data_IF_094181806336
#
_entry.id   IF_094181806336
#
_cell.length_a   1.000
_cell.length_b   1.000
_cell.length_c   1.000
_cell.angle_alpha   90.00
_cell.angle_beta   90.00
_cell.angle_gamma   90.00
#
_symmetry.space_group_name_H-M   'P 1'
#
loop_
_entity.id
_entity.type
_entity.pdbx_description
1 polymer ?
#
# COMPACT_ATOMS: atom_id res chain seq x y z
N UNK A 1 -14.31 -1.52 -28.04
CA UNK A 1 -13.38 -1.09 -27.23
C UNK A 1 -12.98 -2.73 -26.25
N UNK A 2 -11.97 -4.08 -26.78
CA UNK A 2 -11.89 -4.94 -25.69
C UNK A 2 -11.43 -4.55 -24.43
N UNK A 3 -12.56 -5.42 -23.54
CA UNK A 3 -12.12 -5.66 -22.35
C UNK A 3 -10.42 -5.75 -21.66
N UNK A 4 -9.39 -5.16 -21.20
CA UNK A 4 -8.44 -5.84 -20.92
C UNK A 4 -8.41 -6.72 -20.20
N UNK A 5 -7.88 -8.07 -20.33
CA UNK A 5 -7.86 -9.04 -19.73
C UNK A 5 -7.24 -9.07 -18.67
N UNK A 6 -7.67 -9.74 -17.37
CA UNK A 6 -7.10 -10.12 -16.40
C UNK A 6 -5.89 -10.62 -16.59
N UNK A 7 -4.50 -9.83 -15.75
CA UNK A 7 -3.50 -10.88 -15.26
C UNK A 7 -3.79 -11.79 -14.42
N UNK A 8 -3.67 -12.95 -14.70
CA UNK A 8 -3.20 -14.53 -14.07
C UNK A 8 -1.93 -15.15 -13.80
N UNK A 9 -1.79 -15.11 -12.90
CA UNK A 9 -0.68 -16.69 -12.41
C UNK A 9 -0.39 -17.27 -11.36
N UNK A 10 0.00 -18.24 -10.95
CA UNK A 10 0.52 -18.75 -9.91
C UNK A 10 1.66 -18.17 -9.09
N UNK A 11 1.76 -18.08 -8.30
CA UNK A 11 2.50 -17.44 -6.94
C UNK A 11 2.77 -17.89 -6.40
N UNK A 12 3.63 -17.59 -4.87
CA UNK A 12 3.73 -17.85 -3.78
C UNK A 12 3.45 -17.34 -2.94
N UNK A 13 2.83 -17.04 -2.18
CA UNK A 13 2.50 -16.10 -0.90
C UNK A 13 2.72 -17.05 0.24
N UNK A 14 3.87 -16.63 0.84
CA UNK A 14 4.46 -17.33 2.36
C UNK A 14 5.02 -18.40 2.14
N UNK A 15 3.82 -19.76 2.72
CA UNK A 15 4.41 -21.10 2.22
C UNK A 15 3.09 -22.11 1.15
N UNK A 16 2.47 -20.87 0.67
CA UNK A 16 1.38 -21.74 -0.21
C UNK A 16 1.39 -20.82 -1.39
N UNK A 17 0.81 -22.10 -2.61
CA UNK A 17 0.86 -21.60 -4.24
C UNK A 17 -0.78 -20.93 -3.98
N UNK A 18 -0.66 -20.38 -4.14
CA UNK A 18 -2.00 -18.90 -4.87
C UNK A 18 -2.11 -18.78 -6.12
N UNK A 19 -3.23 -18.77 -7.06
CA UNK A 19 -3.46 -18.22 -7.97
C UNK A 19 -3.96 -17.16 -7.23
N UNK A 20 -3.37 -15.70 -8.02
CA UNK A 20 -3.05 -14.08 -8.14
C UNK A 20 -3.57 -13.88 -9.36
N UNK A 21 -4.69 -12.74 -9.61
CA UNK A 21 -5.70 -12.20 -10.51
C UNK A 21 -5.21 -10.64 -9.87
N UNK A 22 -4.96 -9.84 -11.04
CA UNK A 22 -5.12 -8.44 -11.16
C UNK A 22 -6.08 -8.47 -12.37
N UNK A 23 -7.31 -7.67 -12.11
CA UNK A 23 -8.37 -7.12 -13.13
C UNK A 23 -8.04 -5.59 -13.39
N UNK A 24 -7.72 -4.98 -14.46
CA UNK A 24 -7.65 -3.72 -14.78
C UNK A 24 -9.23 -3.03 -14.45
N UNK A 25 -10.08 -3.52 -15.26
CA UNK A 25 -11.06 -3.24 -15.46
C UNK A 25 -12.28 -2.86 -14.02
N UNK A 26 -11.56 -3.48 -12.90
CA UNK A 26 -12.49 -3.60 -11.52
C UNK A 26 -11.10 -2.96 -10.66
N UNK A 27 -10.03 -2.48 -11.62
CA UNK A 27 -9.34 -1.97 -10.38
C UNK A 27 -8.58 -2.68 -9.20
N UNK A 28 -8.52 -3.97 -9.30
CA UNK A 28 -8.80 -5.29 -8.19
C UNK A 28 -7.52 -6.67 -7.99
N UNK A 29 -6.87 -6.51 -7.28
CA UNK A 29 -5.74 -7.36 -6.89
C UNK A 29 -6.60 -8.53 -5.98
N UNK A 30 -6.43 -10.09 -6.39
CA UNK A 30 -6.92 -10.78 -5.40
C UNK A 30 -6.08 -11.95 -5.82
N UNK A 31 -5.83 -12.58 -4.19
CA UNK A 31 -5.44 -14.30 -4.74
C UNK A 31 -5.84 -14.82 -3.78
N UNK A 32 -5.56 -16.26 -4.38
CA UNK A 32 -6.81 -17.79 -3.10
C UNK A 32 -5.46 -18.56 -3.49
N UNK A 33 -5.81 -19.15 -2.52
CA UNK A 33 -5.00 -21.24 -2.89
C UNK A 33 -5.49 -21.33 -3.89
N UNK A 34 -4.43 -21.68 -4.57
CA UNK A 34 -4.63 -23.12 -5.92
C UNK A 34 -5.27 -24.03 -4.87
N UNK A 35 -6.23 -24.45 -5.46
CA UNK A 35 -6.88 -25.49 -5.31
C UNK A 35 -5.43 -27.28 -5.87
N UNK A 36 -5.22 -27.38 -4.66
CA UNK A 36 -4.77 -29.11 -4.86
C UNK A 36 -5.86 -30.25 -5.43
N UNK A 37 -5.41 -31.08 -5.18
CA UNK A 37 -5.75 -32.43 -5.75
C UNK A 37 -7.63 -32.85 -4.91
N UNK A 38 -7.69 -31.98 -3.55
CA UNK A 38 -8.85 -31.82 -2.30
C UNK A 38 -9.83 -30.76 -2.71
N UNK A 39 -10.64 -30.69 -3.12
CA UNK A 39 -12.01 -30.13 -2.55
C UNK A 39 -11.37 -28.93 -1.71
N UNK A 40 -11.56 -28.06 -2.37
CA UNK A 40 -11.77 -26.57 -1.51
C UNK A 40 -12.43 -25.41 -3.11
N UNK A 41 -13.83 -24.71 -2.25
CA UNK A 41 -14.93 -24.01 -3.25
C UNK A 41 -13.68 -22.80 -3.77
N UNK A 42 -13.35 -22.74 -5.26
CA UNK A 42 -12.75 -21.95 -5.47
C UNK A 42 -12.92 -20.31 -4.84
N UNK A 43 -12.15 -19.63 -4.26
CA UNK A 43 -12.42 -18.93 -3.68
C UNK A 43 -12.85 -18.50 -2.56
N UNK A 44 -13.40 -19.22 -1.97
CA UNK A 44 -14.02 -19.09 -0.21
C UNK A 44 -13.22 -18.33 0.76
N UNK A 45 -11.72 -18.51 0.19
CA UNK A 45 -10.74 -18.29 1.46
C UNK A 45 -10.45 -16.77 0.30
N UNK A 46 -10.74 -16.51 -0.26
CA UNK A 46 -9.83 -15.39 -1.57
C UNK A 46 -9.52 -14.29 -0.76
N UNK A 47 -8.68 -13.57 -0.57
CA UNK A 47 -7.58 -12.28 -0.17
C UNK A 47 -7.80 -11.39 -1.50
N UNK A 48 -8.41 -10.00 -1.58
CA UNK A 48 -8.91 -8.68 -2.28
C UNK A 48 -8.65 -7.65 -1.49
N UNK A 49 -8.04 -7.47 -2.43
CA UNK A 49 -7.56 -5.02 -2.29
C UNK A 49 -7.76 -4.46 -3.60
N UNK A 50 -8.46 -3.80 -3.42
CA UNK A 50 -8.84 -2.42 -4.43
C UNK A 50 -7.36 -1.99 -4.86
N UNK A 51 -7.23 -1.68 -6.28
CA UNK A 51 -5.69 -1.25 -6.30
C UNK A 51 -6.04 0.16 -5.81
N UNK A 52 -6.84 0.89 -5.53
CA UNK A 52 -7.11 2.30 -4.81
C UNK A 52 -6.71 2.20 -3.23
N UNK A 53 -6.41 1.13 -2.61
CA UNK A 53 -6.06 0.80 -1.44
C UNK A 53 -4.78 0.39 -1.27
N UNK A 54 -3.77 0.08 -2.04
CA UNK A 54 -2.64 -0.24 -2.68
C UNK A 54 -1.35 1.25 -2.21
N UNK A 55 -0.81 0.82 -1.60
CA UNK A 55 -0.09 2.12 -1.16
C UNK A 55 1.32 2.19 -1.83
N UNK A 56 2.13 1.20 -1.96
CA UNK A 56 3.04 1.33 -3.17
C UNK A 56 3.15 -0.35 -3.38
N UNK A 57 4.10 -0.74 -4.71
CA UNK A 57 4.67 -1.59 -4.81
C UNK A 57 5.81 -1.95 -5.47
N UNK A 58 6.76 -2.21 -4.33
CA UNK A 58 8.31 -2.54 -4.48
C UNK A 58 8.78 -4.41 -4.48
N UNK A 59 9.90 -3.89 -5.52
CA UNK A 59 10.52 -5.21 -5.72
C UNK A 59 11.34 -5.33 -4.51
N UNK A 60 11.40 -6.79 -4.09
CA UNK A 60 11.69 -7.69 -2.59
C UNK A 60 13.73 -7.70 -3.02
N UNK A 61 14.10 -6.75 -3.21
CA UNK A 61 15.85 -7.00 -3.41
C UNK A 61 16.54 -7.67 -2.03
N UNK A 62 16.76 -8.74 -2.15
CA UNK A 62 17.91 -9.79 -1.52
C UNK A 62 18.70 -8.86 -0.63
N UNK A 63 18.71 -7.39 -0.87
CA UNK A 63 19.45 -7.10 0.17
C UNK A 63 19.31 -5.71 1.02
N UNK A 64 18.75 -6.74 2.18
CA UNK A 64 19.28 -5.76 3.23
C UNK A 64 18.20 -6.23 4.63
N UNK A 65 17.25 -7.17 5.00
CA UNK A 65 17.03 -7.62 6.41
C UNK A 65 17.16 -9.19 6.56
N UNK A 66 18.11 -9.01 7.10
CA UNK A 66 18.07 -10.44 8.02
C UNK A 66 16.77 -10.77 8.87
N UNK A 67 16.12 -11.94 8.32
CA UNK A 67 15.14 -12.48 9.05
C UNK A 67 16.07 -13.75 9.70
N UNK A 68 16.59 -13.42 10.99
CA UNK A 68 16.68 -13.94 11.91
C UNK A 68 15.51 -15.41 11.94
N UNK A 69 15.54 -16.76 11.53
CA UNK A 69 14.74 -17.59 11.75
C UNK A 69 14.88 -19.22 10.61
N UNK A 70 15.81 -19.47 10.76
CA UNK A 70 15.90 -20.84 10.41
C UNK A 70 15.54 -21.33 8.90
N UNK A 71 16.65 -21.54 8.34
CA UNK A 71 16.81 -22.83 7.13
C UNK A 71 15.62 -22.27 5.83
N UNK A 72 15.95 -21.82 5.17
CA UNK A 72 15.74 -21.70 3.35
C UNK A 72 16.56 -21.99 3.04
N UNK A 73 17.59 -23.17 2.57
CA UNK A 73 18.40 -23.46 1.72
C UNK A 73 18.16 -23.21 0.54
N UNK A 74 18.89 -22.42 -0.10
CA UNK A 74 19.80 -22.30 -1.72
C UNK A 74 18.08 -22.20 -2.51
N UNK A 75 17.16 -21.57 -2.88
CA UNK A 75 17.00 -20.74 -3.66
C UNK A 75 17.66 -19.57 -4.47
N UNK A 76 18.23 -19.69 -5.51
CA UNK A 76 19.15 -18.87 -6.17
C UNK A 76 17.79 -17.32 -6.09
N UNK A 77 18.11 -16.79 -5.98
CA UNK A 77 17.40 -15.32 -5.36
C UNK A 77 16.14 -15.26 -6.08
N UNK A 78 14.84 -15.65 -5.21
CA UNK A 78 13.72 -15.61 -5.35
C UNK A 78 13.02 -14.48 -5.78
N UNK A 79 12.59 -14.12 -7.19
CA UNK A 79 12.01 -12.80 -7.41
C UNK A 79 10.87 -12.70 -6.90
N UNK A 80 11.07 -11.63 -5.71
CA UNK A 80 9.57 -11.05 -4.90
C UNK A 80 9.20 -9.94 -5.08
N UNK A 81 8.29 -9.95 -5.47
CA UNK A 81 7.63 -8.26 -5.16
C UNK A 81 6.93 -8.18 -3.97
N UNK A 82 6.27 -6.95 -3.12
CA UNK A 82 5.92 -7.01 -2.04
C UNK A 82 4.73 -6.10 -2.52
N UNK A 83 3.47 -6.00 -2.56
CA UNK A 83 2.52 -5.22 -2.32
C UNK A 83 2.15 -4.47 -0.71
N UNK A 84 2.51 -2.97 -0.68
CA UNK A 84 2.28 -2.53 0.54
C UNK A 84 0.64 -1.85 0.31
N UNK A 85 -0.16 -1.90 1.12
CA UNK A 85 -1.59 -2.30 0.98
C UNK A 85 -2.11 -1.23 2.99
N UNK A 86 -3.09 -0.41 2.57
CA UNK A 86 -4.49 -0.57 3.70
C UNK A 86 -5.07 -1.88 4.23
N UNK A 87 -5.28 -2.12 5.28
CA UNK A 87 -5.87 -3.15 6.12
C UNK A 87 -6.85 -2.14 6.70
N UNK A 88 -7.79 -2.26 6.37
CA UNK A 88 -9.54 -1.77 7.45
C UNK A 88 -9.45 -3.16 8.51
N UNK A 89 -9.38 -1.96 9.76
CA UNK A 89 -9.53 -3.10 11.19
C UNK A 89 -10.31 -2.52 11.81
N UNK A 90 -10.67 -3.34 13.04
CA UNK A 90 -11.83 -2.92 13.89
C UNK A 90 -11.33 -1.83 14.39
N UNK A 91 -12.78 -0.88 14.95
CA UNK A 91 -13.08 0.32 15.37
C UNK A 91 -12.75 1.51 14.97
N UNK A 92 -12.79 1.51 12.90
CA UNK A 92 -12.59 2.21 12.62
C UNK A 92 -11.04 2.52 12.21
N UNK A 93 -9.85 1.72 12.23
CA UNK A 93 -8.57 1.91 12.33
C UNK A 93 -8.22 1.26 11.00
N UNK A 94 -7.23 1.88 10.48
CA UNK A 94 -6.45 1.58 9.19
C UNK A 94 -5.48 1.67 9.75
N UNK A 95 -4.89 0.28 8.85
CA UNK A 95 -3.22 -0.83 9.43
C UNK A 95 -2.60 -1.02 7.88
N UNK A 96 -1.51 -0.27 7.91
CA UNK A 96 -0.67 -0.91 6.90
C UNK A 96 -0.33 -2.36 7.01
N UNK A 97 -0.62 -3.16 5.97
CA UNK A 97 -0.36 -4.61 5.66
C UNK A 97 0.41 -4.62 4.51
N UNK A 98 0.87 -5.72 4.65
CA UNK A 98 1.86 -5.88 2.98
C UNK A 98 1.93 -7.49 2.84
N UNK A 99 2.30 -7.64 1.28
CA UNK A 99 1.80 -9.41 1.14
C UNK A 99 3.21 -9.22 -0.25
N UNK A 100 3.53 -10.09 0.07
CA UNK A 100 4.94 -10.79 -0.85
C UNK A 100 4.49 -11.48 -1.82
N UNK A 101 4.50 -11.48 -2.51
CA UNK A 101 4.54 -12.67 -4.03
C UNK A 101 5.91 -12.67 -4.43
N UNK A 102 5.98 -14.27 -4.20
CA UNK A 102 7.52 -14.99 -5.10
C UNK A 102 6.96 -15.25 -6.37
N UNK A 103 7.83 -15.42 -7.35
CA UNK A 103 7.65 -15.83 -8.93
C UNK A 103 8.40 -16.71 -8.92
N UNK A 104 8.59 -17.62 -9.72
CA UNK A 104 9.03 -18.79 -10.59
C UNK A 104 10.29 -18.21 -11.42
N UNK A 105 10.40 -17.18 -11.60
CA UNK A 105 11.27 -16.76 -12.76
C UNK A 105 10.82 -14.72 -12.87
N UNK A 106 12.20 -14.16 -13.17
CA UNK A 106 12.15 -12.13 -12.92
C UNK A 106 11.53 -11.89 -13.73
N UNK A 107 11.00 -12.38 -15.38
CA UNK A 107 9.85 -11.83 -16.11
C UNK A 107 8.80 -11.75 -15.95
N UNK A 108 8.61 -12.72 -14.90
CA UNK A 108 6.94 -12.82 -14.18
C UNK A 108 6.96 -11.84 -13.23
N UNK A 109 7.95 -11.60 -12.47
CA UNK A 109 8.23 -10.27 -11.19
C UNK A 109 7.72 -9.00 -11.96
N UNK A 110 8.62 -8.83 -12.98
CA UNK A 110 9.30 -7.43 -13.60
C UNK A 110 7.06 -7.48 -13.98
N UNK A 111 6.73 -8.63 -14.77
CA UNK A 111 5.56 -8.05 -15.58
C UNK A 111 4.21 -7.64 -14.52
N UNK A 112 4.56 -8.23 -13.45
CA UNK A 112 3.51 -7.73 -11.95
C UNK A 112 3.50 -6.45 -11.61
N UNK A 113 4.96 -6.82 -11.06
CA UNK A 113 5.36 -4.99 -10.75
C UNK A 113 5.02 -4.12 -11.63
N UNK A 114 5.65 -3.89 -13.10
CA UNK A 114 4.88 -2.98 -14.11
C UNK A 114 3.62 -2.91 -13.95
N UNK A 115 3.18 -3.99 -14.58
CA UNK A 115 1.52 -3.93 -14.03
C UNK A 115 0.71 -3.33 -13.35
N UNK A 116 1.02 -3.97 -12.17
CA UNK A 116 0.77 -3.13 -10.76
C UNK A 116 1.25 -1.51 -10.72
N UNK A 117 2.27 -0.99 -11.12
CA UNK A 117 2.59 0.26 -11.09
C UNK A 117 1.77 1.12 -12.01
N UNK A 118 1.66 0.49 -13.51
CA UNK A 118 0.67 1.23 -14.15
C UNK A 118 -0.78 1.15 -13.85
N UNK A 119 -0.92 -0.31 -13.27
CA UNK A 119 -2.50 0.81 -12.76
C UNK A 119 -2.93 1.81 -11.27
N UNK A 120 -1.54 1.71 -10.80
CA UNK A 120 -1.45 2.41 -9.63
C UNK A 120 -1.72 4.32 -9.66
N UNK A 121 -0.66 4.27 -11.16
CA UNK A 121 -0.92 5.89 -11.77
C UNK A 121 -1.80 5.96 -12.67
N UNK A 122 -2.71 5.37 -12.93
CA UNK A 122 -4.25 5.16 -13.52
C UNK A 122 -5.20 6.03 -12.85
N UNK A 123 -4.69 5.66 -11.30
CA UNK A 123 -5.59 6.31 -10.22
C UNK A 123 -5.60 7.61 -10.41
N UNK A 124 -6.61 8.29 -11.08
CA UNK A 124 -7.19 9.83 -10.76
C UNK A 124 -7.02 10.25 -9.31
N UNK A 125 -7.94 10.10 -8.65
CA UNK A 125 -7.98 9.82 -6.82
C UNK A 125 -6.92 9.72 -6.31
N UNK A 126 -5.64 9.95 -6.45
CA UNK A 126 -4.51 9.57 -5.57
C UNK A 126 -3.54 11.02 -5.82
N UNK A 127 -3.57 11.66 -4.51
CA UNK A 127 -2.74 12.70 -4.41
C UNK A 127 -1.36 12.63 -4.63
N UNK A 128 -0.82 13.68 -5.74
CA UNK A 128 0.73 13.53 -5.87
C UNK A 128 1.60 14.49 -4.98
N UNK A 129 0.70 15.79 -4.48
CA UNK A 129 1.41 17.03 -3.83
C UNK A 129 0.37 16.78 -2.75
N UNK A 130 0.76 17.09 -1.70
CA UNK A 130 -0.17 17.59 -0.38
C UNK A 130 0.44 18.82 0.11
N UNK A 131 -0.25 19.52 0.60
CA UNK A 131 0.08 21.15 1.48
C UNK A 131 0.18 20.49 2.77
N UNK A 132 0.45 20.35 3.92
CA UNK A 132 0.19 19.78 5.47
C UNK A 132 0.54 21.18 6.32
N UNK A 133 -0.78 21.19 7.07
CA UNK A 133 -0.64 22.46 7.81
C UNK A 133 -0.30 21.57 9.03
N UNK A 134 0.56 22.19 10.01
CA UNK A 134 0.97 21.74 11.57
C UNK A 134 0.65 23.12 12.37
N UNK A 135 0.16 22.92 12.70
CA UNK A 135 -0.83 23.91 14.41
C UNK A 135 -0.12 23.24 15.20
N UNK A 136 1.72 23.90 15.62
CA UNK A 136 1.90 23.31 16.89
C UNK A 136 1.83 23.50 18.67
N UNK A 137 1.04 24.39 18.58
CA UNK A 137 0.28 24.75 19.71
C UNK A 137 -1.22 24.56 19.97
N UNK A 138 -1.88 23.78 19.31
CA UNK A 138 -3.19 22.80 18.87
C UNK A 138 -2.91 21.86 20.46
N UNK A 139 -4.08 21.99 21.19
CA UNK A 139 -4.47 20.78 22.08
C UNK A 139 -2.96 20.25 22.63
N UNK A 140 -2.67 19.06 22.61
CA UNK A 140 -1.31 18.39 23.31
C UNK A 140 0.02 18.60 22.76
N UNK A 141 0.08 19.02 21.85
CA UNK A 141 1.27 20.16 21.06
C UNK A 141 2.04 19.00 20.66
N UNK A 142 1.56 17.96 20.50
CA UNK A 142 2.06 16.98 19.13
C UNK A 142 2.13 16.50 18.22
N UNK A 143 1.23 17.69 17.47
CA UNK A 143 1.34 17.83 16.15
C UNK A 143 2.26 17.31 15.05
N UNK A 144 2.95 18.17 15.11
CA UNK A 144 4.96 17.79 14.44
C UNK A 144 5.31 16.10 14.62
N UNK A 145 5.47 16.08 16.20
CA UNK A 145 5.93 14.88 16.48
C UNK A 145 5.08 13.33 15.68
N UNK A 146 3.73 13.87 15.99
CA UNK A 146 2.84 12.62 15.27
C UNK A 146 2.71 12.45 13.56
N UNK A 147 2.82 14.12 13.55
CA UNK A 147 3.35 13.95 11.88
C UNK A 147 4.52 13.11 11.06
N UNK A 148 5.50 13.84 11.50
CA UNK A 148 7.02 13.10 11.91
C UNK A 148 6.95 11.54 11.69
N UNK A 149 6.38 11.18 12.90
CA UNK A 149 6.88 9.24 13.08
C UNK A 149 5.63 8.63 12.54
N UNK A 150 4.71 9.32 11.81
CA UNK A 150 3.38 8.27 11.51
C UNK A 150 2.89 9.07 10.53
N UNK A 151 3.06 10.11 10.14
CA UNK A 151 2.00 10.79 8.80
C UNK A 151 3.12 10.57 7.34
N UNK A 152 4.03 11.22 8.01
CA UNK A 152 5.05 11.66 6.31
C UNK A 152 5.83 10.48 5.99
N UNK A 153 6.18 9.23 6.38
CA UNK A 153 6.42 8.10 6.11
C UNK A 153 5.80 7.43 5.22
N UNK A 154 4.16 7.07 5.56
CA UNK A 154 3.09 6.91 4.84
C UNK A 154 3.55 7.78 3.61
N UNK A 155 3.28 9.01 3.64
CA UNK A 155 3.21 10.13 2.30
C UNK A 155 4.83 9.57 1.34
N UNK A 156 5.39 9.56 2.07
CA UNK A 156 6.65 8.96 1.49
C UNK A 156 6.53 8.01 0.87
N UNK A 157 6.26 6.86 1.91
CA UNK A 157 5.64 5.10 1.34
C UNK A 157 4.69 5.22 -0.52
N UNK A 158 4.18 6.15 0.42
CA UNK A 158 3.24 6.23 -1.48
C UNK A 158 3.52 7.29 -2.61
N UNK A 159 4.55 7.92 -2.09
CA UNK A 159 5.42 8.66 -3.66
C UNK A 159 4.59 9.98 -3.25
N UNK A 160 4.23 10.54 -2.04
CA UNK A 160 3.32 11.86 -2.43
C UNK A 160 4.31 12.91 -1.90
N UNK A 161 4.54 13.62 -2.37
CA UNK A 161 5.33 14.98 -2.32
C UNK A 161 4.73 15.82 -1.25
N UNK A 162 5.56 15.83 0.34
CA UNK A 162 4.51 17.22 1.03
C UNK A 162 5.15 18.31 0.98
N UNK A 163 4.48 19.60 0.73
CA UNK A 163 5.12 20.93 1.29
C UNK A 163 4.66 21.38 3.15
N UNK A 164 5.41 21.12 4.14
CA UNK A 164 4.95 21.32 5.27
C UNK A 164 5.08 22.48 6.19
N UNK A 165 4.11 23.53 6.54
CA UNK A 165 4.10 25.04 6.65
C UNK A 165 3.63 24.25 8.48
N UNK A 166 4.49 24.90 9.45
CA UNK A 166 4.24 25.53 10.90
C UNK A 166 3.57 26.71 10.66
N UNK A 167 2.47 26.46 11.43
CA UNK A 167 1.79 27.89 11.89
C UNK A 167 2.56 28.43 12.97
N UNK A 168 3.33 29.64 13.05
CA UNK A 168 4.03 30.20 14.04
C UNK A 168 2.87 31.08 15.30
N UNK A 169 1.77 31.10 14.48
CA UNK A 169 0.62 32.41 15.01
C UNK A 169 0.11 31.69 16.30
N UNK A 170 0.15 31.87 17.70
CA UNK A 170 -0.84 31.95 18.65
C UNK A 170 -2.14 32.30 18.76
N UNK A 171 -2.94 30.82 18.88
CA UNK A 171 -4.40 31.29 18.38
C UNK A 171 -4.87 32.74 19.11
N UNK A 172 -4.20 34.03 19.37
CA UNK A 172 -5.30 35.30 19.96
C UNK A 172 -5.53 36.21 18.78
N UNK A 173 -4.89 35.52 17.94
CA UNK A 173 -6.00 36.88 16.34
C UNK A 173 -7.30 36.18 16.39
N UNK A 174 -7.75 34.97 16.34
CA UNK A 174 -8.85 34.59 16.18
C UNK A 174 -9.89 35.28 16.91
N UNK A 175 -10.14 35.70 17.93
CA UNK A 175 -10.81 36.58 18.70
C UNK A 175 -10.91 38.23 18.37
N UNK A 176 -10.06 38.62 16.99
CA UNK A 176 -10.31 40.14 16.61
C UNK A 176 -11.40 40.01 15.40
N UNK A 177 -12.21 38.86 14.76
CA UNK A 177 -12.65 39.17 14.13
C UNK A 177 -14.52 38.81 14.70
N UNK A 178 -14.99 38.96 15.21
CA UNK A 178 -16.19 38.96 15.98
C UNK A 178 -16.99 40.12 16.48
N UNK A 179 -16.56 41.57 15.38
CA UNK A 179 -17.07 42.79 16.02
C UNK A 179 -16.86 43.66 14.50
N UNK A 180 -17.18 42.84 13.85
CA UNK A 180 -18.24 43.88 12.20
C UNK A 180 -19.64 43.04 12.46
N UNK A 181 -20.61 43.29 13.29
CA UNK A 181 -22.13 43.51 13.17
C UNK A 181 -22.02 45.05 12.63
N UNK A 182 -22.64 44.79 10.95
CA UNK A 182 -23.62 45.85 10.77
C UNK A 182 -24.45 45.91 11.04
#
# INVERSE_FOLDING_TARGET
MGAAEPLRSVLWVKRQRCAVSLDPARGLLRWWPSPGPGTSVPGADACSVPVSEIITVEETDSRGKDYSSGKWQKIEKPHAFTVHRVRRARRHRWKCAQVTFCCADEQLCHLWLQTLREQLEKLTCRPKHLLVFINPFGGKGQGKRIYERKVAPLFTLASITTDVIESSVSVETACSARSCTA
#
